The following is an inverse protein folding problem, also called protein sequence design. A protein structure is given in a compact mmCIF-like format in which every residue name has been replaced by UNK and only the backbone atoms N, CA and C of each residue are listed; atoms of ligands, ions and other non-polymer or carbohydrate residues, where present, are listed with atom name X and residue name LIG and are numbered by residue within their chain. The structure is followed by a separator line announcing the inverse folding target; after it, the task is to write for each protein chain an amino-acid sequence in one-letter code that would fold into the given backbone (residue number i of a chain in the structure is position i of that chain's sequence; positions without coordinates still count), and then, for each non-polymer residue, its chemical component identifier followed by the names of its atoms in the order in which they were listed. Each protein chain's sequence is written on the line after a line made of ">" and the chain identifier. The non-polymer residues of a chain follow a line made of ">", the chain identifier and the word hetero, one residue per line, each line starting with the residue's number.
data_IF_873478769526
#
_entry.id   IF_873478769526
#
_cell.length_a   1.000
_cell.length_b   1.000
_cell.length_c   1.000
_cell.angle_alpha   90.00
_cell.angle_beta   90.00
_cell.angle_gamma   90.00
#
_symmetry.space_group_name_H-M   'P 1'
#
loop_
_entity.id
_entity.type
_entity.pdbx_description
1 polymer ?
#
# COMPACT_ATOMS: atom_id res chain seq x y z
N UNK A 1 -14.18 -14.48 3.06
CA UNK A 1 -15.07 -13.21 3.90
C UNK A 1 -16.38 -13.13 2.82
N UNK A 2 -17.37 -12.72 3.70
CA UNK A 2 -18.72 -11.47 3.63
C UNK A 2 -18.22 -10.06 3.19
N UNK A 3 -18.80 -9.60 1.54
CA UNK A 3 -19.61 -8.62 1.82
C UNK A 3 -20.66 -7.84 1.17
N UNK A 4 -21.74 -8.70 1.23
CA UNK A 4 -23.20 -8.45 1.14
C UNK A 4 -23.52 -7.14 1.70
N UNK A 5 -23.31 -6.99 2.73
CA UNK A 5 -23.35 -5.55 3.71
C UNK A 5 -22.66 -4.45 3.92
N UNK A 6 -21.55 -4.48 2.66
CA UNK A 6 -20.77 -3.31 2.68
C UNK A 6 -21.41 -2.63 1.41
N UNK A 7 -21.22 -1.28 2.67
CA UNK A 7 -21.23 0.15 1.35
C UNK A 7 -20.65 0.19 0.16
N UNK A 8 -20.87 0.00 -0.55
CA UNK A 8 -19.37 0.45 -1.48
C UNK A 8 -19.42 2.16 -1.49
N UNK A 9 -17.85 2.47 -1.69
CA UNK A 9 -17.37 3.80 -1.73
C UNK A 9 -17.52 4.42 -3.28
N UNK A 10 -17.84 5.76 -2.78
CA UNK A 10 -17.43 6.56 -4.27
C UNK A 10 -16.30 7.28 -4.67
N UNK A 11 -15.19 6.76 -3.52
CA UNK A 11 -13.33 7.33 -3.52
C UNK A 11 -12.88 6.47 -3.85
N UNK A 12 -13.90 6.07 -5.17
CA UNK A 12 -12.43 5.19 -6.17
C UNK A 12 -12.49 5.82 -7.30
N UNK A 13 -11.24 5.74 -7.86
CA UNK A 13 -10.86 6.21 -9.31
C UNK A 13 -10.25 5.24 -9.99
N UNK A 14 -11.04 5.30 -10.76
CA UNK A 14 -10.74 3.55 -11.63
C UNK A 14 -9.74 4.42 -12.97
N UNK A 15 -8.36 4.33 -13.36
CA UNK A 15 -7.43 4.53 -14.20
C UNK A 15 -7.15 3.53 -15.11
N UNK A 16 -7.43 2.15 -14.62
CA UNK A 16 -7.20 1.18 -15.36
C UNK A 16 -6.89 1.20 -17.07
N UNK A 17 -8.27 1.47 -17.53
CA UNK A 17 -8.20 2.11 -19.03
C UNK A 17 -7.46 2.81 -19.61
N UNK A 18 -6.88 3.62 -18.90
CA UNK A 18 -5.41 4.78 -19.25
C UNK A 18 -4.66 3.92 -19.52
N UNK A 19 -4.36 3.47 -20.58
CA UNK A 19 -2.79 3.14 -21.34
C UNK A 19 -1.66 3.74 -20.62
N UNK A 20 -1.37 3.48 -19.90
CA UNK A 20 -0.06 4.18 -18.86
C UNK A 20 1.27 4.10 -20.29
N UNK A 21 0.26 4.47 -20.90
CA UNK A 21 2.29 4.82 -22.23
C UNK A 21 2.89 6.02 -21.23
N UNK A 22 4.05 4.80 -20.97
CA UNK A 22 5.22 5.66 -20.58
C UNK A 22 5.23 6.76 -21.83
N UNK A 23 5.60 8.33 -21.15
CA UNK A 23 6.03 9.32 -22.64
C UNK A 23 7.59 8.76 -22.75
N UNK A 24 6.92 8.14 -23.97
CA UNK A 24 8.69 7.55 -24.77
C UNK A 24 7.96 6.18 -24.88
N UNK A 25 7.32 5.62 -25.38
CA UNK A 25 6.46 4.52 -25.96
C UNK A 25 8.40 3.77 -26.76
N UNK A 26 8.18 2.67 -26.42
CA UNK A 26 9.28 1.71 -26.79
C UNK A 26 9.69 1.97 -28.07
N UNK A 27 9.63 2.60 -28.67
CA UNK A 27 10.06 2.73 -30.15
C UNK A 27 10.90 4.56 -30.62
N UNK A 28 11.32 4.90 -29.35
CA UNK A 28 12.22 6.40 -29.32
C UNK A 28 13.45 5.84 -28.86
N UNK A 29 14.35 4.74 -27.86
CA UNK A 29 15.25 5.06 -27.09
C UNK A 29 15.46 3.26 -27.81
N UNK A 30 17.02 3.25 -28.65
CA UNK A 30 17.05 1.77 -28.55
C UNK A 30 17.66 0.69 -27.53
N UNK A 31 17.63 -0.38 -27.68
CA UNK A 31 17.99 -1.47 -26.44
C UNK A 31 19.39 -0.80 -26.45
N UNK A 32 20.29 -0.06 -27.21
CA UNK A 32 21.73 0.19 -26.54
C UNK A 32 21.83 1.48 -25.68
N UNK A 33 20.58 2.53 -25.52
CA UNK A 33 20.65 3.13 -24.87
C UNK A 33 19.94 2.96 -23.76
N UNK A 34 19.03 2.29 -23.35
CA UNK A 34 18.76 1.48 -22.35
C UNK A 34 20.02 0.45 -21.39
N UNK A 35 20.80 0.00 -21.76
CA UNK A 35 21.92 -0.57 -21.32
C UNK A 35 22.80 0.35 -20.96
N UNK A 36 23.06 1.48 -21.95
CA UNK A 36 24.40 2.42 -21.63
C UNK A 36 23.72 2.87 -20.23
N UNK A 37 22.14 3.69 -20.16
CA UNK A 37 21.80 4.22 -18.85
C UNK A 37 21.88 3.07 -17.51
N UNK A 38 21.38 1.90 -17.68
CA UNK A 38 21.70 0.96 -16.47
C UNK A 38 23.39 0.90 -16.14
N UNK A 39 23.79 1.19 -16.91
CA UNK A 39 25.66 0.60 -16.58
C UNK A 39 26.05 1.86 -15.97
N UNK A 40 25.74 2.90 -16.51
CA UNK A 40 26.28 4.62 -15.91
C UNK A 40 25.55 4.75 -14.55
N UNK A 41 24.23 4.32 -14.44
CA UNK A 41 23.15 4.76 -13.18
C UNK A 41 23.94 3.11 -12.20
N UNK A 42 24.50 2.26 -12.87
CA UNK A 42 25.38 1.22 -12.37
C UNK A 42 26.73 1.77 -11.29
N UNK A 43 27.30 2.22 -12.17
CA UNK A 43 28.49 3.08 -12.17
C UNK A 43 29.01 4.10 -10.89
N UNK A 44 27.86 4.89 -11.15
CA UNK A 44 27.94 6.29 -10.18
C UNK A 44 26.98 5.98 -9.22
N UNK A 45 26.13 4.89 -8.82
CA UNK A 45 25.21 5.03 -7.95
C UNK A 45 23.76 5.95 -7.91
N UNK A 46 23.71 6.55 -9.36
CA UNK A 46 22.53 7.35 -9.73
C UNK A 46 21.25 6.34 -9.87
N UNK A 47 20.36 6.83 -9.82
CA UNK A 47 18.78 5.94 -9.69
C UNK A 47 18.69 6.15 -11.53
N UNK A 48 18.88 5.00 -12.32
CA UNK A 48 18.19 5.67 -13.70
C UNK A 48 16.41 6.03 -13.73
N UNK A 49 16.10 6.52 -13.04
CA UNK A 49 15.06 7.40 -13.69
C UNK A 49 16.12 9.01 -13.36
N UNK A 50 16.67 9.20 -12.57
CA UNK A 50 16.95 10.62 -12.70
C UNK A 50 17.45 11.26 -14.19
N UNK A 51 18.60 9.84 -14.29
CA UNK A 51 19.02 10.07 -15.40
C UNK A 51 17.83 9.73 -17.29
N UNK A 52 17.03 8.95 -17.14
CA UNK A 52 16.00 8.96 -17.99
C UNK A 52 15.20 10.54 -17.91
N UNK A 53 14.59 10.64 -16.93
CA UNK A 53 14.21 11.81 -16.94
C UNK A 53 15.25 13.72 -17.54
N UNK A 54 16.02 13.36 -16.98
CA UNK A 54 17.69 14.86 -17.44
C UNK A 54 18.13 14.39 -19.20
N UNK A 55 17.12 12.99 -19.87
CA UNK A 55 17.69 12.72 -21.21
C UNK A 55 16.04 13.76 -22.00
N UNK A 56 15.10 13.61 -21.26
CA UNK A 56 14.13 13.45 -22.33
C UNK A 56 14.21 15.43 -21.87
N UNK A 57 14.86 16.24 -21.34
CA UNK A 57 14.73 17.60 -21.38
C UNK A 57 15.94 18.14 -22.27
N UNK A 58 16.59 17.20 -22.71
CA UNK A 58 17.52 17.40 -23.74
C UNK A 58 17.38 17.61 -25.31
N UNK A 59 16.57 16.46 -25.65
CA UNK A 59 15.61 15.93 -26.63
C UNK A 59 14.53 16.97 -27.16
N UNK A 60 13.98 17.98 -26.82
CA UNK A 60 13.05 19.24 -27.11
C UNK A 60 12.39 18.65 -28.31
N UNK A 61 11.28 17.60 -27.99
CA UNK A 61 10.25 16.70 -29.03
C UNK A 61 8.95 17.22 -28.29
N UNK A 62 8.05 17.98 -28.80
CA UNK A 62 7.10 18.88 -28.71
C UNK A 62 6.23 17.48 -29.48
N UNK A 63 6.03 16.15 -28.88
CA UNK A 63 5.20 15.50 -29.19
C UNK A 63 3.85 15.85 -28.00
N UNK A 64 2.67 15.90 -28.74
CA UNK A 64 1.37 16.11 -29.01
C UNK A 64 1.14 15.31 -27.22
N UNK A 65 0.69 16.25 -26.26
CA UNK A 65 -0.31 15.43 -25.62
C UNK A 65 -1.24 14.86 -25.55
N UNK A 66 -1.30 13.39 -25.65
CA UNK A 66 -2.47 13.16 -25.95
C UNK A 66 -2.87 12.72 -24.43
N UNK A 67 -3.86 13.43 -23.90
CA UNK A 67 -4.79 13.05 -22.90
C UNK A 67 -5.27 12.11 -22.55
N UNK A 68 -4.48 11.23 -21.55
CA UNK A 68 -5.35 10.03 -21.22
C UNK A 68 -7.00 10.44 -20.96
N UNK A 69 -7.62 9.90 -21.37
CA UNK A 69 -9.40 9.75 -20.65
C UNK A 69 -9.32 10.18 -19.27
N UNK A 70 -9.90 11.12 -18.80
CA UNK A 70 -10.10 11.27 -17.12
C UNK A 70 -10.77 9.81 -16.70
N UNK A 71 -9.99 9.33 -15.35
CA UNK A 71 -9.91 8.38 -14.74
C UNK A 71 -12.22 8.71 -13.97
N UNK A 72 -12.63 7.11 -14.49
CA UNK A 72 -13.71 7.41 -13.89
C UNK A 72 -14.03 7.27 -12.47
N UNK A 73 -14.78 8.03 -11.65
CA UNK A 73 -15.04 8.27 -10.65
C UNK A 73 -15.99 7.25 -9.85
N UNK A 74 -16.45 6.80 -9.05
CA UNK A 74 -16.93 5.88 -8.16
C UNK A 74 -16.90 4.75 -8.58
N UNK A 75 -18.20 3.66 -8.42
CA UNK A 75 -17.44 1.92 -7.95
C UNK A 75 -17.59 1.47 -9.02
N UNK A 76 -16.11 1.05 -9.42
CA UNK A 76 -15.78 0.40 -11.06
C UNK A 76 -17.23 -0.89 -11.08
N UNK A 77 -17.03 -1.61 -12.35
CA UNK A 77 -17.99 -2.52 -12.79
C UNK A 77 -17.80 -3.44 -13.43
N UNK A 78 -16.37 -4.72 -12.88
CA UNK A 78 -15.62 -5.36 -12.88
C UNK A 78 -15.92 -6.22 -11.38
N UNK A 79 -15.47 -6.97 -10.90
CA UNK A 79 -15.98 -7.93 -9.59
C UNK A 79 -14.96 -7.29 -8.72
N UNK A 80 -13.68 -7.36 -9.04
CA UNK A 80 -12.20 -6.65 -8.56
C UNK A 80 -12.64 -5.32 -8.07
N UNK A 81 -12.75 -4.60 -9.26
CA UNK A 81 -13.06 -2.98 -9.13
C UNK A 81 -14.19 -2.74 -7.60
N UNK A 82 -15.42 -3.56 -7.90
CA UNK A 82 -16.40 -3.70 -6.90
C UNK A 82 -16.23 -4.14 -5.37
N UNK A 83 -14.94 -5.16 -5.40
CA UNK A 83 -15.02 -5.75 -4.09
C UNK A 83 -13.55 -4.52 -3.58
N UNK A 84 -12.76 -3.73 -4.04
CA UNK A 84 -12.44 -2.75 -3.59
C UNK A 84 -13.07 -1.78 -3.36
N UNK A 85 -14.27 -1.28 -3.88
CA UNK A 85 -14.94 -0.15 -3.40
C UNK A 85 -15.74 -0.33 -2.36
N UNK A 86 -16.65 -1.82 -1.76
CA UNK A 86 -17.06 -2.47 -1.01
C UNK A 86 -16.23 -2.30 0.06
N UNK A 87 -14.90 -2.78 0.16
CA UNK A 87 -13.53 -2.82 1.20
C UNK A 87 -13.65 -1.37 2.06
N UNK A 88 -12.95 -0.68 0.58
CA UNK A 88 -12.72 0.76 0.81
C UNK A 88 -14.01 1.60 2.20
N UNK A 89 -15.52 1.59 0.91
CA UNK A 89 -16.38 2.17 1.46
C UNK A 89 -17.03 1.60 2.89
N UNK A 90 -16.40 0.34 3.80
CA UNK A 90 -16.31 -0.29 5.09
C UNK A 90 -15.58 0.32 6.07
N UNK A 91 -14.09 0.35 5.55
CA UNK A 91 -13.20 1.29 6.06
C UNK A 91 -13.71 2.44 6.39
N UNK A 92 -14.11 3.47 5.32
CA UNK A 92 -14.47 5.03 5.70
C UNK A 92 -15.81 4.75 6.81
N UNK A 93 -16.67 3.75 6.82
CA UNK A 93 -17.80 3.99 7.68
C UNK A 93 -16.95 3.78 9.20
N UNK A 94 -16.32 2.77 9.00
CA UNK A 94 -15.64 2.23 10.47
C UNK A 94 -14.83 3.33 10.95
N UNK A 95 -13.97 4.20 10.36
CA UNK A 95 -12.99 5.49 10.25
C UNK A 95 -13.47 6.63 10.95
N UNK A 96 -15.11 6.78 10.15
CA UNK A 96 -15.73 7.67 10.23
C UNK A 96 -16.30 7.76 12.08
N UNK A 97 -16.80 6.56 12.59
CA UNK A 97 -17.19 5.91 13.56
C UNK A 97 -16.18 6.32 14.99
N UNK A 98 -15.21 6.00 14.01
CA UNK A 98 -14.09 5.96 15.41
C UNK A 98 -14.02 7.22 15.60
N UNK A 99 -13.57 8.18 14.74
CA UNK A 99 -13.19 9.69 14.45
C UNK A 99 -14.17 10.41 15.11
N UNK A 100 -15.52 10.09 14.97
CA UNK A 100 -16.57 10.90 16.05
C UNK A 100 -16.38 10.68 16.95
N UNK A 101 -16.95 9.52 17.17
CA UNK A 101 -16.38 8.99 18.71
C UNK A 101 -15.40 9.79 19.59
N UNK A 102 -13.95 10.15 19.11
CA UNK A 102 -12.96 11.00 19.49
C UNK A 102 -13.21 12.33 19.18
N UNK A 103 -14.31 12.70 18.90
CA UNK A 103 -14.72 14.72 18.99
C UNK A 103 -14.02 14.84 17.10
N UNK A 104 -13.53 14.13 16.69
CA UNK A 104 -13.00 14.43 15.39
C UNK A 104 -13.72 13.90 14.10
N UNK A 105 -13.37 14.74 13.13
CA UNK A 105 -14.03 14.42 12.01
C UNK A 105 -12.72 13.89 11.21
N UNK A 106 -13.58 12.67 10.28
CA UNK A 106 -12.76 12.02 9.62
C UNK A 106 -12.92 12.58 7.71
N UNK A 107 -11.49 12.42 6.97
CA UNK A 107 -11.46 12.72 5.81
C UNK A 107 -11.46 11.21 4.80
N UNK A 108 -12.05 10.93 4.23
CA UNK A 108 -11.84 9.44 3.56
C UNK A 108 -10.62 9.68 2.37
N UNK A 109 -9.67 9.21 2.18
CA UNK A 109 -8.77 8.92 1.00
C UNK A 109 -9.93 8.36 -0.26
N UNK A 110 -8.82 9.02 -1.14
CA UNK A 110 -9.16 8.22 -2.48
C UNK A 110 -8.46 6.94 -2.93
N UNK A 111 -9.17 6.28 -3.58
CA UNK A 111 -8.12 4.51 -3.83
C UNK A 111 -7.88 5.02 -5.28
N UNK A 112 -6.76 4.99 -5.81
CA UNK A 112 -6.62 4.87 -7.07
C UNK A 112 -6.51 3.74 -7.96
N UNK A 113 -6.75 2.88 -8.45
CA UNK A 113 -6.70 1.68 -9.52
C UNK A 113 -6.17 2.49 -10.69
N UNK A 114 -5.13 1.66 -10.92
CA UNK A 114 -3.86 1.89 -12.36
C UNK A 114 -3.77 0.21 -12.40
N UNK A 115 -3.33 0.34 -13.48
CA UNK A 115 -2.55 -0.50 -14.63
C UNK A 115 -0.82 -0.18 -14.70
N UNK A 116 -0.05 -1.11 -14.22
CA UNK A 116 1.14 -0.56 -14.99
C UNK A 116 2.04 -0.06 -14.37
N UNK A 117 2.07 1.61 -14.32
CA UNK A 117 1.93 2.31 -13.85
C UNK A 117 1.74 3.59 -14.33
N UNK A 118 1.36 4.14 -12.99
CA UNK A 118 0.88 5.88 -12.84
C UNK A 118 1.48 6.87 -12.16
N UNK A 119 0.78 8.01 -12.72
CA UNK A 119 2.37 9.42 -12.32
C UNK A 119 0.76 9.76 -10.99
N UNK A 120 1.64 9.87 -9.97
CA UNK A 120 0.89 10.23 -8.33
C UNK A 120 1.70 11.56 -7.45
N UNK A 121 1.03 12.12 -6.26
CA UNK A 121 1.66 12.65 -6.05
C UNK A 121 3.14 12.18 -5.39
N UNK A 122 3.21 11.39 -4.91
CA UNK A 122 4.67 10.21 -4.69
C UNK A 122 5.47 10.33 -5.65
N UNK A 123 5.24 10.85 -6.28
CA UNK A 123 6.21 10.23 -7.66
C UNK A 123 5.65 9.24 -8.56
N UNK A 124 6.62 8.27 -9.45
CA UNK A 124 5.31 7.02 -10.86
C UNK A 124 5.40 6.54 -9.70
N UNK A 125 3.90 5.16 -9.44
CA UNK A 125 3.41 4.66 -9.01
C UNK A 125 3.83 3.40 -10.26
N UNK A 126 4.22 2.16 -9.61
CA UNK A 126 4.70 0.96 -10.23
C UNK A 126 3.84 0.08 -10.08
N UNK A 127 3.59 -1.08 -10.85
CA UNK A 127 3.14 -2.73 -10.44
C UNK A 127 3.88 -3.39 -9.24
N UNK A 128 5.00 -3.37 -9.94
CA UNK A 128 6.07 -3.74 -8.94
C UNK A 128 6.59 -3.09 -7.70
N UNK A 129 6.23 -2.31 -7.06
CA UNK A 129 5.71 -1.91 -5.89
C UNK A 129 5.06 -1.62 -4.79
N UNK A 130 4.03 -2.78 -5.32
CA UNK A 130 2.50 -2.85 -4.41
C UNK A 130 1.96 -1.68 -4.38
N UNK A 131 0.69 -2.33 -4.00
CA UNK A 131 0.11 -1.35 -3.36
C UNK A 131 0.74 0.06 -1.72
N UNK A 132 0.80 1.06 -2.18
CA UNK A 132 0.81 1.96 -1.26
C UNK A 132 -0.04 3.27 -0.78
N UNK A 133 0.12 4.00 0.06
CA UNK A 133 -0.73 5.39 0.02
C UNK A 133 0.36 6.22 0.52
N UNK A 134 -0.06 7.83 -0.11
CA UNK A 134 0.77 9.06 -0.71
C UNK A 134 0.30 9.54 0.26
N UNK A 135 0.63 10.30 0.82
CA UNK A 135 0.63 11.16 1.98
C UNK A 135 0.20 12.41 1.38
N UNK A 136 1.34 12.74 0.07
CA UNK A 136 1.57 14.21 -0.55
C UNK A 136 -0.14 14.91 -1.20
N UNK A 137 -0.71 13.33 -2.07
CA UNK A 137 -2.08 14.13 -2.48
C UNK A 137 -3.15 12.85 -1.70
N UNK A 138 -3.04 11.91 -0.66
CA UNK A 138 -3.90 11.74 0.23
C UNK A 138 -4.78 10.56 -0.43
N UNK A 139 -3.94 10.07 -1.22
CA UNK A 139 -4.17 8.91 -2.16
C UNK A 139 -3.94 7.33 -1.59
N UNK A 140 -4.34 6.28 -2.06
CA UNK A 140 -3.96 5.41 -2.00
C UNK A 140 -3.19 4.48 -3.36
N UNK A 141 -2.29 3.94 -3.97
CA UNK A 141 -2.10 3.68 -5.28
C UNK A 141 -2.11 2.39 -5.53
N UNK A 142 -3.15 1.46 -6.41
CA UNK A 142 -3.25 0.03 -6.06
C UNK A 142 -3.34 -0.41 -7.73
N UNK A 143 -2.68 -1.19 -8.27
CA UNK A 143 -2.66 -2.17 -9.21
C UNK A 143 -3.21 -3.62 -9.18
N UNK A 144 -4.57 -3.73 -9.41
CA UNK A 144 -5.06 -5.24 -9.21
C UNK A 144 -4.49 -6.27 -9.99
N UNK A 145 -3.77 -5.95 -10.72
CA UNK A 145 -2.52 -7.02 -10.82
C UNK A 145 -1.49 -7.59 -9.58
N UNK A 146 -1.38 -6.88 -8.37
CA UNK A 146 -1.37 -7.15 -7.14
C UNK A 146 -1.84 -8.28 -6.67
N UNK A 147 -2.86 -8.65 -6.68
CA UNK A 147 -3.73 -9.38 -5.89
C UNK A 147 -3.77 -10.57 -6.99
N UNK A 148 -3.33 -11.07 -7.90
CA UNK A 148 -2.94 -11.96 -8.76
C UNK A 148 -1.02 -12.30 -8.01
N UNK A 149 -0.45 -11.22 -8.24
CA UNK A 149 0.96 -12.02 -7.49
C UNK A 149 0.60 -12.44 -5.84
N UNK A 150 -0.75 -11.88 -4.77
CA UNK A 150 -0.68 -11.89 -3.52
C UNK A 150 -1.06 -13.59 -3.66
N UNK A 151 -1.89 -14.10 -4.59
CA UNK A 151 -2.26 -15.49 -5.05
C UNK A 151 -1.59 -16.74 -5.11
N UNK A 152 -0.53 -16.18 -6.40
CA UNK A 152 0.32 -16.95 -6.93
C UNK A 152 2.03 -16.74 -6.80
N UNK A 153 2.63 -15.80 -5.90
CA UNK A 153 3.58 -15.80 -5.37
C UNK A 153 3.96 -15.14 -4.24
N UNK A 154 3.48 -14.89 -3.20
CA UNK A 154 3.12 -14.89 -1.94
C UNK A 154 2.80 -16.28 -1.70
N UNK A 155 2.05 -17.38 -1.87
CA UNK A 155 1.54 -18.56 -1.40
C UNK A 155 0.51 -18.52 -0.48
N UNK A 156 -0.22 -17.28 -0.60
CA UNK A 156 -1.08 -16.85 0.54
C UNK A 156 -2.28 -17.26 0.55
N UNK A 157 -2.91 -17.88 -0.39
CA UNK A 157 -4.61 -18.25 -0.33
C UNK A 157 -4.33 -19.53 -0.76
N UNK A 158 -5.26 -20.89 -0.79
CA UNK A 158 -5.74 -21.81 -1.26
C UNK A 158 -6.65 -22.04 -2.42
N UNK A 159 -7.14 -20.77 -2.36
CA UNK A 159 -8.00 -20.81 -3.65
C UNK A 159 -8.81 -19.10 -3.34
N UNK A 160 -9.36 -18.88 -4.38
CA UNK A 160 -9.85 -17.16 -5.10
C UNK A 160 -10.35 -16.92 -3.89
N UNK A 161 -11.59 -17.13 -3.12
CA UNK A 161 -12.33 -17.11 -2.18
C UNK A 161 -11.93 -16.56 -0.63
N UNK A 162 -10.32 -18.02 -0.38
CA UNK A 162 -9.50 -17.34 0.76
C UNK A 162 -8.91 -16.49 0.63
N UNK A 163 -8.51 -15.61 -0.78
CA UNK A 163 -7.78 -14.63 -0.64
C UNK A 163 -8.39 -13.14 -0.48
N UNK A 164 -9.87 -13.27 -0.51
CA UNK A 164 -10.51 -12.07 -0.49
C UNK A 164 -10.46 -11.04 0.75
N UNK A 165 -10.17 -12.34 1.83
CA UNK A 165 -9.63 -11.32 3.00
C UNK A 165 -7.94 -10.93 3.29
N UNK A 166 -7.18 -11.94 2.76
CA UNK A 166 -5.67 -11.21 2.47
C UNK A 166 -5.65 -9.77 1.67
N UNK A 167 -6.81 -10.02 0.86
CA UNK A 167 -7.40 -8.35 -0.58
C UNK A 167 -7.46 -7.27 0.22
N UNK A 168 -8.22 -7.51 1.29
CA UNK A 168 -8.99 -7.12 2.39
C UNK A 168 -8.25 -6.46 3.06
N UNK A 169 -7.24 -7.15 3.64
CA UNK A 169 -6.59 -6.88 4.43
C UNK A 169 -5.24 -5.65 4.50
N UNK A 170 -5.15 -5.88 2.92
CA UNK A 170 -3.51 -4.69 2.40
C UNK A 170 -4.65 -3.59 2.38
N UNK A 171 -5.92 -3.50 1.55
CA UNK A 171 -6.35 -2.32 1.69
C UNK A 171 -6.76 -1.47 2.80
N UNK A 172 -7.07 -2.12 4.23
CA UNK A 172 -7.13 -1.64 5.13
C UNK A 172 -5.79 -1.26 5.68
N UNK A 173 -5.04 -1.73 5.96
CA UNK A 173 -3.67 -1.51 5.48
C UNK A 173 -2.81 -0.16 5.23
N UNK A 174 -3.58 -0.16 3.89
CA UNK A 174 -2.77 1.22 3.25
C UNK A 174 -3.78 2.38 3.86
N UNK A 175 -4.96 2.65 3.70
CA UNK A 175 -5.98 3.45 4.94
C UNK A 175 -5.33 3.17 6.12
N UNK A 176 -4.89 2.12 7.01
CA UNK A 176 -4.34 2.16 7.94
C UNK A 176 -3.22 3.84 8.12
N UNK A 177 -2.17 3.67 7.23
CA UNK A 177 -1.49 4.33 6.78
C UNK A 177 -1.74 6.45 6.37
N UNK A 178 -2.97 6.25 5.95
CA UNK A 178 -3.93 7.45 5.78
C UNK A 178 -4.33 7.71 7.51
N UNK A 179 -4.76 6.81 7.65
CA UNK A 179 -5.46 7.40 9.49
C UNK A 179 -4.01 7.76 10.08
N UNK A 180 -2.96 7.44 10.35
CA UNK A 180 -1.77 7.79 10.81
C UNK A 180 -1.49 9.60 10.21
N UNK A 181 -1.38 9.95 9.06
CA UNK A 181 -1.60 10.89 8.55
C UNK A 181 -2.88 11.72 9.07
N UNK A 182 -3.65 11.44 9.15
CA UNK A 182 -5.01 11.73 9.93
C UNK A 182 -5.05 12.25 11.31
N UNK A 183 -4.30 11.62 11.97
CA UNK A 183 -3.42 11.81 13.12
C UNK A 183 -2.13 12.50 13.58
N UNK A 184 -1.98 12.85 12.48
CA UNK A 184 -0.64 13.93 12.66
C UNK A 184 0.88 12.99 12.35
N UNK A 185 0.55 11.71 12.92
CA UNK A 185 1.76 10.38 13.23
C UNK A 185 2.97 10.49 12.07
N UNK A 186 2.12 10.50 11.04
CA UNK A 186 3.68 9.99 9.35
C UNK A 186 4.04 11.77 8.91
N UNK A 187 3.73 12.45 9.65
CA UNK A 187 4.22 14.20 10.12
C UNK A 187 5.16 14.06 10.53
N UNK A 188 5.12 13.67 11.86
CA UNK A 188 5.68 13.85 13.19
C UNK A 188 7.52 12.50 13.33
N UNK A 189 7.03 11.67 12.46
CA UNK A 189 7.54 10.49 12.47
C UNK A 189 8.85 10.65 11.19
N UNK A 190 7.95 11.67 9.70
CA UNK A 190 9.57 12.27 8.72
C UNK A 190 10.61 13.15 9.41
N UNK A 191 9.72 14.15 10.28
CA UNK A 191 10.69 14.87 11.13
C UNK A 191 11.78 14.49 12.15
N UNK A 192 11.27 13.03 12.83
CA UNK A 192 12.16 12.45 13.77
C UNK A 192 13.47 11.73 12.36
N UNK A 193 12.75 10.91 11.85
CA UNK A 193 13.30 10.31 10.62
C UNK A 193 14.37 10.65 10.25
N UNK A 194 14.28 12.48 9.64
CA UNK A 194 15.49 13.34 9.39
C UNK A 194 16.57 13.99 10.31
N UNK A 195 15.75 13.98 11.60
CA UNK A 195 16.69 14.23 12.41
C UNK A 195 17.56 12.87 12.96
N UNK A 196 17.45 11.87 12.86
CA UNK A 196 17.80 10.72 13.16
C UNK A 196 19.53 10.30 12.74
N UNK A 197 20.19 9.79 13.46
CA UNK A 197 21.67 9.59 12.88
C UNK A 197 22.41 9.36 11.74
N UNK A 198 21.32 7.89 11.85
CA UNK A 198 21.59 6.99 11.05
C UNK A 198 20.71 6.05 10.05
N UNK A 199 20.90 5.37 9.09
CA UNK A 199 19.76 4.95 8.14
C UNK A 199 18.89 3.48 8.91
N UNK A 200 19.60 2.73 10.01
CA UNK A 200 18.94 2.05 10.62
C UNK A 200 17.95 2.70 11.96
N UNK A 201 18.54 3.86 12.48
CA UNK A 201 17.65 4.72 13.06
C UNK A 201 15.97 4.57 12.63
N UNK A 202 16.58 5.59 11.11
CA UNK A 202 15.34 5.83 10.29
C UNK A 202 14.28 4.75 10.05
N UNK A 203 14.80 3.56 9.73
CA UNK A 203 14.17 2.12 9.08
C UNK A 203 13.55 1.53 10.13
N UNK A 204 14.29 1.64 11.66
CA UNK A 204 13.40 1.27 13.08
C UNK A 204 12.34 2.28 13.44
N UNK A 205 11.90 3.36 13.31
CA UNK A 205 10.91 4.01 12.90
C UNK A 205 10.05 3.95 12.14
N UNK A 206 10.20 3.69 11.13
CA UNK A 206 9.73 2.93 9.73
C UNK A 206 8.89 1.81 10.01
N UNK A 207 9.74 0.79 10.54
CA UNK A 207 9.02 -0.42 11.30
C UNK A 207 7.70 -0.26 12.53
N UNK A 208 8.38 0.69 13.01
CA UNK A 208 6.65 1.49 13.99
C UNK A 208 5.75 2.08 13.03
N UNK A 209 5.65 2.34 12.19
CA UNK A 209 4.84 2.88 11.25
C UNK A 209 4.13 1.69 10.37
N UNK A 210 4.58 1.16 9.87
CA UNK A 210 4.38 -0.53 9.66
C UNK A 210 3.22 -1.02 10.46
N UNK A 211 4.41 -1.24 11.68
CA UNK A 211 2.75 -2.33 12.39
C UNK A 211 1.88 -1.58 13.00
N UNK A 212 2.06 -0.23 13.45
CA UNK A 212 0.98 0.18 13.46
C UNK A 212 -0.26 0.16 12.64
N UNK A 213 0.22 -0.29 11.27
CA UNK A 213 -0.62 0.14 10.09
C UNK A 213 -1.27 -1.35 10.06
N UNK A 214 -0.93 -1.88 10.53
CA UNK A 214 -0.99 -3.42 10.51
C UNK A 214 -2.17 -3.87 12.05
N UNK A 215 -1.92 -3.31 13.16
CA UNK A 215 -3.12 -2.85 13.92
C UNK A 215 -4.27 -2.32 13.43
N UNK A 216 -3.67 -1.39 12.99
CA UNK A 216 -5.31 -0.34 12.90
C UNK A 216 -6.15 -1.00 11.46
N UNK A 217 -5.55 -2.05 10.90
CA UNK A 217 -6.12 -3.08 10.07
C UNK A 217 -6.82 -3.82 10.74
N UNK A 218 -5.88 -4.59 11.78
CA UNK A 218 -6.91 -5.66 13.17
C UNK A 218 -8.13 -4.58 13.57
N UNK A 219 -7.79 -3.43 13.78
CA UNK A 219 -8.94 -2.52 14.32
C UNK A 219 -10.25 -2.38 13.38
N UNK A 220 -10.17 -2.28 11.69
CA UNK A 220 -11.24 -2.35 11.06
C UNK A 220 -11.75 -3.41 11.26
N UNK A 221 -11.16 -4.71 10.95
CA UNK A 221 -11.73 -6.12 10.63
C UNK A 221 -12.30 -6.39 12.30
N UNK A 222 -12.05 -6.00 13.37
CA UNK A 222 -12.45 -6.14 14.40
C UNK A 222 -13.99 -5.38 14.77
N UNK A 223 -14.09 -3.91 14.43
CA UNK A 223 -15.05 -3.15 14.51
C UNK A 223 -16.58 -4.12 13.15
N UNK A 224 -15.94 -3.88 11.61
CA UNK A 224 -16.47 -5.10 10.81
C UNK A 224 -17.31 -6.01 11.52
N UNK A 225 -16.11 -6.76 11.52
CA UNK A 225 -16.82 -8.28 12.30
C UNK A 225 -17.54 -8.24 13.23
N UNK A 226 -18.01 -7.32 14.32
CA UNK A 226 -18.98 -6.89 15.42
C UNK A 226 -19.94 -6.43 14.40
N UNK A 227 -19.98 -5.61 13.25
CA UNK A 227 -20.84 -4.96 12.32
C UNK A 227 -21.87 -5.68 11.72
N UNK A 228 -20.98 -6.82 10.82
CA UNK A 228 -21.54 -7.10 9.83
C UNK A 228 -21.26 -8.80 9.92
N UNK A 229 -20.44 -9.35 10.67
CA UNK A 229 -20.07 -10.71 10.76
C UNK A 229 -19.42 -11.06 9.90
N UNK A 230 -18.65 -10.86 9.33
CA UNK A 230 -18.27 -11.06 7.51
C UNK A 230 -17.16 -12.18 7.47
N UNK A 231 -16.67 -12.31 8.40
CA UNK A 231 -15.48 -13.44 8.31
C UNK A 231 -16.16 -14.77 9.01
N UNK A 232 -15.18 -15.47 7.96
CA UNK A 232 -15.97 -16.93 7.61
C UNK A 232 -14.57 -17.71 8.59
N UNK A 233 -14.56 -18.81 8.53
CA UNK A 233 -13.84 -19.82 8.80
C UNK A 233 -12.59 -19.91 8.48
N UNK A 234 -11.18 -19.70 9.12
CA UNK A 234 -9.81 -19.23 8.35
C UNK A 234 -9.30 -18.05 7.60
N UNK A 235 -10.29 -17.60 7.38
CA UNK A 235 -9.75 -15.71 6.61
C UNK A 235 -8.91 -15.05 7.51
N UNK A 236 -8.91 -14.99 9.07
CA UNK A 236 -8.23 -14.54 10.12
C UNK A 236 -6.72 -15.24 9.56
N UNK A 237 -6.88 -16.85 9.69
CA UNK A 237 -5.30 -17.56 9.59
C UNK A 237 -5.03 -16.95 7.88
N UNK A 238 -5.93 -16.81 6.91
CA UNK A 238 -4.87 -16.53 5.85
C UNK A 238 -4.47 -14.94 5.75
N UNK A 239 -4.71 -14.14 6.43
CA UNK A 239 -4.72 -12.20 6.55
C UNK A 239 -2.99 -12.52 7.35
N UNK A 240 -2.96 -13.75 8.20
CA UNK A 240 -1.60 -13.76 8.81
C UNK A 240 -0.64 -14.38 8.10
N UNK A 241 -0.67 -15.38 7.34
CA UNK A 241 0.12 -15.58 6.15
C UNK A 241 0.53 -14.63 5.28
N UNK A 242 -0.50 -13.86 5.08
CA UNK A 242 0.00 -12.93 4.04
C UNK A 242 0.72 -12.04 4.50
N UNK A 243 0.70 -11.38 5.71
CA UNK A 243 1.11 -10.37 6.37
C UNK A 243 2.51 -10.74 6.91
N UNK A 244 2.50 -12.76 6.97
CA UNK A 244 3.78 -13.17 6.78
C UNK A 244 4.73 -12.72 5.66
N UNK A 245 4.02 -13.17 4.54
CA UNK A 245 4.67 -13.61 3.49
C UNK A 245 5.03 -12.30 2.75
N UNK A 246 5.27 -11.28 3.10
CA UNK A 246 4.94 -9.51 2.92
C UNK A 246 6.48 -9.28 4.26
N UNK A 247 6.82 -9.72 5.32
CA UNK A 247 7.45 -9.39 6.08
C UNK A 247 8.98 -9.48 5.88
N UNK A 248 9.55 -8.53 5.88
CA UNK A 248 11.53 -8.40 5.57
C UNK A 248 12.22 -9.15 5.89
N UNK A 249 12.15 -10.22 6.90
CA UNK A 249 12.72 -11.41 7.31
C UNK A 249 12.41 -12.73 6.34
N UNK A 250 11.51 -12.76 5.74
CA UNK A 250 11.38 -13.82 4.36
C UNK A 250 11.33 -13.28 3.45
N UNK A 251 11.12 -11.73 3.43
CA UNK A 251 11.76 -11.34 1.61
C UNK A 251 12.88 -11.39 1.21
N UNK A 252 13.79 -11.21 2.60
CA UNK A 252 15.22 -10.68 2.72
C UNK A 252 16.05 -12.40 2.69
N UNK A 253 15.51 -13.52 3.08
CA UNK A 253 15.60 -14.30 3.58
C UNK A 253 15.45 -15.71 2.34
N UNK A 254 14.27 -15.13 1.08
CA UNK A 254 14.14 -15.78 -0.33
C UNK A 254 14.62 -14.93 -1.43
N UNK A 255 15.53 -13.69 -0.94
CA UNK A 255 15.86 -13.23 -2.14
C UNK A 255 17.66 -12.99 -1.74
N UNK A 256 18.05 -12.81 -0.81
CA UNK A 256 19.38 -13.06 -0.35
C UNK A 256 19.89 -13.72 0.32
N UNK A 257 19.01 -14.65 0.83
CA UNK A 257 19.54 -15.65 1.44
C UNK A 257 19.80 -15.86 3.42
N UNK A 258 19.78 -14.73 3.44
CA UNK A 258 20.06 -14.18 4.67
C UNK A 258 19.35 -12.69 5.17
N UNK A 259 19.18 -12.70 6.75
CA UNK A 259 18.31 -11.00 6.82
C UNK A 259 19.37 -10.67 7.88
N UNK A 260 19.28 -9.20 7.60
CA UNK A 260 19.66 -7.86 7.96
C UNK A 260 18.30 -6.94 8.55
N UNK A 261 18.19 -7.14 10.06
CA UNK A 261 17.61 -6.47 10.44
C UNK A 261 17.40 -4.98 10.49
N UNK A 262 18.57 -4.59 10.67
CA UNK A 262 18.82 -2.94 10.62
C UNK A 262 18.61 -2.76 9.23
N UNK A 263 18.01 -3.51 8.23
CA UNK A 263 17.28 -2.47 6.87
C UNK A 263 16.34 -3.45 6.56
N UNK A 264 15.32 -3.42 8.05
CA UNK A 264 14.18 -3.75 7.89
C UNK A 264 13.32 -2.42 7.83
N UNK A 265 12.60 -2.53 6.92
CA UNK A 265 11.29 -1.25 6.59
C UNK A 265 9.97 -1.47 7.02
N UNK A 266 9.58 -2.81 7.11
CA UNK A 266 8.30 -3.59 6.72
C UNK A 266 8.07 -4.20 8.44
N UNK A 267 8.94 -4.33 9.23
CA UNK A 267 9.41 -5.41 10.39
C UNK A 267 9.41 -6.83 10.21
N UNK A 268 9.66 -8.14 10.96
CA UNK A 268 9.37 -9.02 10.60
C UNK A 268 8.32 -9.73 10.83
N UNK A 269 7.88 -10.67 9.68
CA UNK A 269 6.68 -11.84 9.79
C UNK A 269 5.96 -12.15 11.07
N UNK A 270 6.50 -12.42 12.09
CA UNK A 270 5.95 -12.34 13.53
C UNK A 270 5.45 -11.07 14.01
N UNK A 271 6.56 -9.66 13.85
CA UNK A 271 5.78 -8.53 15.19
C UNK A 271 4.60 -8.47 13.88
N UNK A 272 4.39 -8.09 12.49
CA UNK A 272 3.53 -7.86 11.38
C UNK A 272 1.98 -8.72 11.97
N UNK A 273 2.00 -10.08 12.10
CA UNK A 273 0.82 -10.91 12.79
C UNK A 273 0.54 -10.25 14.06
N UNK A 274 1.65 -10.25 14.95
CA UNK A 274 1.20 -10.04 16.59
C UNK A 274 0.50 -8.31 16.47
N UNK A 275 0.75 -7.57 16.01
CA UNK A 275 0.29 -6.31 15.60
C UNK A 275 -0.97 -6.19 14.79
N UNK A 276 -1.14 -7.00 13.93
CA UNK A 276 -2.62 -7.06 13.32
C UNK A 276 -3.62 -7.93 14.56
N UNK A 277 -3.27 -9.24 14.97
CA UNK A 277 -4.13 -9.71 15.90
C UNK A 277 -4.23 -8.87 17.17
N UNK A 278 -3.32 -7.87 17.84
CA UNK A 278 -3.58 -7.32 18.79
C UNK A 278 -4.91 -5.74 18.12
N UNK A 279 -4.72 -5.28 17.06
CA UNK A 279 -6.01 -4.92 16.47
C UNK A 279 -6.87 -5.41 16.80
N UNK A 280 -7.22 -6.59 15.58
CA UNK A 280 -8.07 -7.66 15.99
C UNK A 280 -8.99 -7.85 17.21
N UNK A 281 -8.58 -7.85 18.17
CA UNK A 281 -8.78 -8.61 19.47
C UNK A 281 -9.23 -7.04 20.18
N UNK A 282 -8.35 -5.88 20.40
CA UNK A 282 -8.78 -5.01 20.85
C UNK A 282 -9.96 -4.03 20.44
N UNK A 283 -9.50 -3.73 19.20
CA UNK A 283 -10.76 -2.55 18.35
C UNK A 283 -10.47 -1.27 19.33
N UNK A 284 -9.37 -0.98 19.43
CA UNK A 284 -9.17 0.39 19.89
C UNK A 284 -8.11 1.19 19.39
N UNK A 285 -7.57 2.27 18.92
CA UNK A 285 -6.91 2.80 19.05
C UNK A 285 -5.49 3.26 19.67
N UNK A 286 -5.78 3.19 21.21
CA UNK A 286 -4.88 3.03 22.07
C UNK A 286 -3.82 2.05 22.01
N UNK A 287 -4.51 0.66 21.25
CA UNK A 287 -3.88 -0.64 21.67
C UNK A 287 -2.74 -0.65 20.37
N UNK A 288 -2.63 0.06 19.57
CA UNK A 288 -1.80 0.44 18.60
C UNK A 288 -1.02 1.41 18.79
N UNK A 289 0.11 1.66 20.42
CA UNK A 289 0.61 2.45 20.16
C UNK A 289 2.01 1.50 19.87
N UNK A 290 2.56 1.75 18.64
CA UNK A 290 3.84 0.48 18.24
C UNK A 290 4.85 1.56 18.98
N UNK A 291 4.90 3.24 19.08
CA UNK A 291 6.52 4.23 19.69
C UNK A 291 6.32 3.97 20.75
N UNK A 292 5.15 3.81 21.61
CA UNK A 292 5.94 3.67 22.88
C UNK A 292 6.08 2.04 23.30
N UNK A 293 5.78 0.68 22.20
CA UNK A 293 6.22 -0.40 22.86
C UNK A 293 7.60 -1.07 23.02
N UNK A 294 8.36 -1.87 24.11
CA UNK A 294 9.23 -2.25 23.78
C UNK A 294 9.01 -3.69 24.19
N UNK A 295 9.49 -4.76 24.19
CA UNK A 295 9.79 -5.17 22.22
C UNK A 295 8.80 -4.89 21.39
N UNK A 296 8.69 -4.52 20.28
CA UNK A 296 7.70 -4.86 19.34
C UNK A 296 7.05 -6.29 18.90
#
# INVERSE_FOLDING_TARGET
>A
MRTDDFRPSDNVEDNRQARGGIPGGAGGLGIGTIVIVGLISWYFGIDPSVLLNGAQILTGDSSSQQTAPPATTGTPNDATGKFVALVLGDTEDTWKEIFAAGGRTYHPPKLRLFSGAEQGGCGLARSAMGPFYCPTDQRIYLDTAFFNDLQNKFGGCANSNACKFSEAYVIAHEVGHHVQDELEILPRVRQEQQASASKAEQNALQVRVELQADCLAGIWANRAQRKHNFLDPGDVDQALQTASAIGDDRLQKETRGYVVPDAFTHGTSEQRKRWFLRGLKEGDIAACNTFAANPL
#
